data_IF_473727918380
#
_entry.id   IF_473727918380
#
_cell.length_a   1.000
_cell.length_b   1.000
_cell.length_c   1.000
_cell.angle_alpha   90.00
_cell.angle_beta   90.00
_cell.angle_gamma   90.00
#
_symmetry.space_group_name_H-M   'P 1'
#
loop_
_entity.id
_entity.type
_entity.pdbx_description
1 polymer ?
#
# COMPACT_ATOMS: atom_id res chain seq x y z
N UNK A 1 31.96 -4.09 -24.91
CA UNK A 1 31.27 -5.78 -24.14
C UNK A 1 30.28 -5.40 -23.14
N UNK A 2 29.29 -5.46 -22.37
CA UNK A 2 28.38 -5.11 -21.87
C UNK A 2 28.54 -5.49 -20.10
N UNK A 3 28.68 -4.60 -19.42
CA UNK A 3 29.13 -4.76 -17.65
C UNK A 3 27.93 -5.78 -17.34
N UNK A 4 28.21 -7.23 -17.04
CA UNK A 4 27.32 -8.09 -16.68
C UNK A 4 27.39 -8.06 -15.13
N UNK A 5 28.28 -7.54 -14.52
CA UNK A 5 28.55 -7.24 -13.30
C UNK A 5 27.74 -6.16 -12.63
N UNK A 6 27.63 -4.98 -13.26
CA UNK A 6 26.90 -3.88 -13.12
C UNK A 6 25.24 -4.63 -12.87
N UNK A 7 24.56 -4.67 -14.06
CA UNK A 7 23.75 -5.54 -14.61
C UNK A 7 22.85 -6.31 -13.46
N UNK A 8 23.90 -7.45 -12.87
CA UNK A 8 23.32 -8.17 -11.96
C UNK A 8 23.18 -7.47 -10.55
N UNK A 9 23.94 -6.25 -10.06
CA UNK A 9 24.24 -5.81 -9.14
C UNK A 9 22.26 -5.07 -9.27
N UNK A 10 22.27 -4.25 -10.15
CA UNK A 10 20.64 -3.73 -10.40
C UNK A 10 19.36 -4.14 -10.22
N UNK A 11 19.78 -5.27 -10.52
CA UNK A 11 19.13 -6.55 -10.95
C UNK A 11 18.86 -7.06 -9.62
N UNK A 12 19.53 -7.37 -8.20
CA UNK A 12 19.58 -7.97 -7.29
C UNK A 12 18.78 -6.76 -6.12
N UNK A 13 18.91 -5.48 -6.29
CA UNK A 13 18.48 -4.33 -5.52
C UNK A 13 16.98 -4.18 -6.03
N UNK A 14 16.67 -4.14 -7.21
CA UNK A 14 15.41 -4.13 -7.43
C UNK A 14 14.41 -5.28 -7.51
N UNK A 15 14.80 -6.47 -7.50
CA UNK A 15 14.16 -7.68 -7.04
C UNK A 15 14.32 -7.81 -8.58
N UNK A 16 14.36 -7.72 -9.65
CA UNK A 16 15.15 -8.12 -11.05
C UNK A 16 15.51 -9.02 -11.38
N UNK A 17 15.57 -9.36 -12.43
CA UNK A 17 16.61 -10.56 -13.06
C UNK A 17 17.58 -10.46 -14.49
N UNK A 18 18.55 -10.51 -14.81
CA UNK A 18 19.19 -10.35 -15.82
C UNK A 18 19.01 -11.52 -17.11
N UNK A 19 18.39 -11.26 -18.19
CA UNK A 19 18.30 -12.03 -18.92
C UNK A 19 19.48 -12.05 -20.44
N UNK A 20 19.86 -12.85 -21.07
CA UNK A 20 20.65 -12.92 -21.80
C UNK A 20 19.66 -12.45 -23.38
N UNK A 21 20.11 -12.59 -24.79
CA UNK A 21 19.63 -11.89 -25.93
C UNK A 21 18.83 -13.35 -26.49
N UNK A 22 19.66 -14.20 -26.00
CA UNK A 22 18.67 -15.36 -26.87
C UNK A 22 17.50 -15.66 -25.56
N UNK A 23 17.61 -15.35 -24.72
CA UNK A 23 16.16 -15.85 -23.79
C UNK A 23 15.26 -14.75 -23.99
N UNK A 24 15.24 -13.73 -24.71
CA UNK A 24 14.49 -12.07 -24.21
C UNK A 24 12.96 -12.87 -24.96
N UNK A 25 12.60 -13.35 -25.99
CA UNK A 25 11.38 -13.92 -26.42
C UNK A 25 11.00 -14.83 -25.48
N UNK A 26 11.70 -15.86 -25.04
CA UNK A 26 11.14 -16.83 -23.82
C UNK A 26 10.15 -15.72 -22.47
N UNK A 27 11.22 -14.69 -22.38
CA UNK A 27 10.66 -14.29 -21.22
C UNK A 27 9.40 -13.22 -21.16
N UNK A 28 9.67 -12.15 -22.99
CA UNK A 28 8.33 -11.57 -23.19
C UNK A 28 7.12 -12.90 -23.33
N UNK A 29 7.32 -14.34 -23.68
CA UNK A 29 5.74 -14.48 -23.61
C UNK A 29 5.42 -15.64 -22.79
N UNK A 30 6.39 -15.26 -21.01
CA UNK A 30 6.37 -15.76 -20.05
C UNK A 30 5.66 -14.82 -19.18
N UNK A 31 5.59 -13.28 -19.64
CA UNK A 31 5.34 -11.77 -19.04
C UNK A 31 3.78 -11.81 -18.42
N UNK A 32 2.77 -12.39 -19.34
CA UNK A 32 1.53 -12.74 -18.73
C UNK A 32 0.93 -14.04 -18.26
N UNK A 33 2.06 -14.77 -17.84
CA UNK A 33 1.93 -15.49 -16.65
C UNK A 33 2.08 -15.02 -15.35
N UNK A 34 3.19 -14.21 -15.10
CA UNK A 34 3.88 -13.65 -14.25
C UNK A 34 2.76 -13.00 -13.46
N UNK A 35 2.28 -12.90 -12.28
CA UNK A 35 1.92 -12.52 -11.56
C UNK A 35 2.48 -11.36 -10.94
N UNK A 36 2.63 -10.26 -11.85
CA UNK A 36 2.82 -9.13 -10.90
C UNK A 36 2.18 -8.82 -9.88
N UNK A 37 2.69 -8.55 -8.92
CA UNK A 37 1.68 -8.19 -7.49
C UNK A 37 1.40 -6.89 -8.02
N UNK A 38 0.26 -6.59 -8.31
CA UNK A 38 -0.31 -5.03 -8.36
C UNK A 38 -0.23 -4.50 -7.20
N UNK A 39 0.69 -3.98 -6.34
CA UNK A 39 0.41 -3.27 -5.81
C UNK A 39 -1.10 -1.90 -5.65
N UNK A 40 -2.05 -2.70 -5.11
CA UNK A 40 -3.13 -1.66 -4.76
C UNK A 40 -2.41 -1.57 -4.01
N UNK A 41 -3.00 0.26 -3.82
CA UNK A 41 -3.02 1.29 -2.24
C UNK A 41 -3.84 0.55 -1.54
N UNK A 42 -3.93 -0.30 -0.65
CA UNK A 42 -5.05 -0.53 -0.13
C UNK A 42 -5.19 0.59 1.25
N UNK A 43 -6.27 1.88 0.79
CA UNK A 43 -6.64 2.95 1.75
C UNK A 43 -7.40 2.36 2.34
N UNK A 44 -7.09 1.39 3.91
CA UNK A 44 -7.85 1.37 4.51
C UNK A 44 -9.02 2.96 4.73
N UNK A 45 -10.36 2.95 4.37
CA UNK A 45 -10.67 4.22 5.27
C UNK A 45 -10.98 4.12 6.71
N UNK A 46 -10.72 4.68 7.36
CA UNK A 46 -11.04 4.79 9.06
C UNK A 46 -12.39 5.15 8.95
N UNK A 47 -13.37 5.97 8.29
CA UNK A 47 -14.69 6.11 7.73
C UNK A 47 -15.92 4.73 7.40
N UNK A 48 -15.06 4.17 7.15
CA UNK A 48 -15.97 2.56 6.56
C UNK A 48 -15.98 2.00 8.04
N UNK A 49 -15.17 2.10 9.62
CA UNK A 49 -15.67 1.77 10.74
C UNK A 49 -16.62 2.79 10.95
N UNK A 50 -17.52 1.95 11.34
CA UNK A 50 -18.70 3.04 12.28
C UNK A 50 -18.03 3.23 13.65
N UNK A 51 -17.29 2.76 14.38
CA UNK A 51 -16.98 3.12 15.81
C UNK A 51 -16.40 4.25 15.95
N UNK A 52 -15.58 4.85 14.48
CA UNK A 52 -14.83 6.23 14.57
C UNK A 52 -16.02 7.20 14.66
N UNK A 53 -17.20 7.39 14.17
CA UNK A 53 -18.45 7.95 14.22
C UNK A 53 -19.06 7.93 15.36
N UNK A 54 -19.35 6.31 16.24
CA UNK A 54 -19.75 6.33 17.29
C UNK A 54 -18.73 7.14 18.42
N UNK A 55 -17.60 7.34 18.05
CA UNK A 55 -16.57 7.64 19.41
C UNK A 55 -16.87 9.56 18.95
N UNK A 56 -17.15 9.83 17.56
CA UNK A 56 -17.30 11.51 17.35
C UNK A 56 -18.26 11.79 18.15
N UNK A 57 -19.40 11.02 17.90
CA UNK A 57 -20.77 10.95 18.59
C UNK A 57 -20.65 11.21 20.09
N UNK A 58 -20.15 10.21 20.97
CA UNK A 58 -19.77 9.90 22.32
C UNK A 58 -18.72 11.35 22.68
N UNK A 59 -17.65 11.92 22.08
CA UNK A 59 -16.92 12.84 22.63
C UNK A 59 -18.29 14.20 22.44
N UNK A 60 -19.18 14.65 21.43
CA UNK A 60 -20.15 15.53 21.67
C UNK A 60 -21.07 15.72 22.62
N UNK A 61 -21.93 14.01 22.88
CA UNK A 61 -22.41 14.24 23.94
C UNK A 61 -21.93 13.85 25.26
N UNK A 62 -20.41 13.82 25.52
CA UNK A 62 -19.92 13.88 26.72
C UNK A 62 -19.45 15.09 26.78
N UNK A 63 -19.41 16.16 25.56
CA UNK A 63 -18.88 17.72 26.04
C UNK A 63 -20.27 18.30 26.57
N UNK A 64 -21.34 17.83 26.25
CA UNK A 64 -22.83 18.46 25.90
C UNK A 64 -22.75 18.17 27.86
N UNK A 65 -22.68 16.64 27.81
CA UNK A 65 -23.13 16.51 29.48
C UNK A 65 -22.16 17.00 30.01
N UNK A 66 -20.96 17.21 29.97
CA UNK A 66 -20.14 17.75 30.96
C UNK A 66 -19.97 19.45 31.20
N UNK A 67 -20.46 20.39 29.99
CA UNK A 67 -21.16 21.53 30.02
C UNK A 67 -22.41 21.74 30.92
N UNK A 68 -23.78 20.83 30.72
CA UNK A 68 -24.83 20.57 31.30
C UNK A 68 -24.31 20.58 32.81
N UNK A 69 -23.94 19.31 32.99
CA UNK A 69 -23.52 19.07 34.64
C UNK A 69 -22.54 20.13 35.34
N UNK A 70 -21.91 20.71 34.75
CA UNK A 70 -20.92 22.00 35.53
C UNK A 70 -21.78 23.35 35.30
N UNK A 71 -23.08 23.41 34.97
CA UNK A 71 -23.72 24.88 34.96
C UNK A 71 -22.97 25.63 34.16
N UNK A 72 -22.38 25.71 32.77
CA UNK A 72 -21.71 26.89 31.75
C UNK A 72 -23.00 26.49 30.94
N UNK A 73 -23.93 26.75 31.09
CA UNK A 73 -25.06 27.30 29.98
C UNK A 73 -25.48 28.77 30.39
#
# INVERSE_FOLDING_TARGET
KPNRVLLETIARQTGGEVIAQDRLDSFAANLPKRKAPITESWTLPLWHRSTVFVFALACFIAEWGLRRWKGMA
#
